data_IF_800391323467
#
_entry.id   IF_800391323467
#
_cell.length_a   1.000
_cell.length_b   1.000
_cell.length_c   1.000
_cell.angle_alpha   90.00
_cell.angle_beta   90.00
_cell.angle_gamma   90.00
#
_symmetry.space_group_name_H-M   'P 1'
#
loop_
_entity.id
_entity.type
_entity.pdbx_description
1 polymer ?
#
# COMPACT_ATOMS: atom_id res chain seq x y z
N UNK A 1 -12.66 23.38 -49.60
CA UNK A 1 -13.53 22.75 -49.01
C UNK A 1 -13.30 21.61 -48.95
N UNK A 2 -12.97 20.61 -47.90
CA UNK A 2 -12.21 19.47 -47.65
C UNK A 2 -13.49 18.58 -48.24
N UNK A 3 -13.21 17.56 -48.75
CA UNK A 3 -13.96 16.42 -49.17
C UNK A 3 -14.80 15.54 -48.55
N UNK A 4 -16.04 15.67 -48.19
CA UNK A 4 -16.66 14.76 -47.86
C UNK A 4 -16.48 13.41 -47.76
N UNK A 5 -15.94 13.04 -49.21
CA UNK A 5 -15.75 11.05 -49.54
C UNK A 5 -14.57 10.94 -48.32
N UNK A 6 -13.49 11.90 -48.44
CA UNK A 6 -12.03 11.86 -47.75
C UNK A 6 -12.07 11.62 -46.03
N UNK A 7 -13.18 12.07 -45.71
CA UNK A 7 -13.32 12.07 -44.27
C UNK A 7 -14.16 11.31 -43.96
N UNK A 8 -15.49 10.64 -44.77
CA UNK A 8 -15.87 8.91 -45.09
C UNK A 8 -15.21 7.60 -44.93
N UNK A 9 -14.34 7.85 -45.82
CA UNK A 9 -13.16 6.77 -46.40
C UNK A 9 -12.10 6.91 -45.03
N UNK A 10 -11.73 7.95 -44.38
CA UNK A 10 -10.82 7.87 -43.18
C UNK A 10 -11.33 7.08 -41.77
N UNK A 11 -13.04 8.00 -41.62
CA UNK A 11 -13.40 7.24 -40.40
C UNK A 11 -13.87 6.13 -40.33
N UNK A 12 -14.20 5.55 -41.63
CA UNK A 12 -14.46 3.79 -42.03
C UNK A 12 -13.09 3.11 -41.51
N UNK A 13 -12.17 3.78 -42.02
CA UNK A 13 -10.81 2.81 -41.79
C UNK A 13 -10.59 2.74 -40.34
N UNK A 14 -10.90 4.02 -39.42
CA UNK A 14 -10.62 4.04 -38.13
C UNK A 14 -11.41 2.85 -37.96
N UNK A 15 -12.67 3.26 -38.04
CA UNK A 15 -13.67 1.97 -37.55
C UNK A 15 -13.11 0.93 -37.58
N UNK A 16 -12.74 0.17 -38.66
CA UNK A 16 -12.23 -0.87 -38.91
C UNK A 16 -11.14 -1.54 -38.15
N UNK A 17 -10.15 -0.44 -37.80
CA UNK A 17 -9.04 -0.64 -37.10
C UNK A 17 -9.42 -0.66 -35.50
N UNK A 18 -10.50 0.13 -35.09
CA UNK A 18 -11.06 -0.17 -33.62
C UNK A 18 -11.34 -1.44 -33.86
N UNK A 19 -12.26 -1.61 -34.57
CA UNK A 19 -13.05 -3.08 -34.43
C UNK A 19 -12.30 -4.61 -34.54
N UNK A 20 -11.31 -4.53 -35.16
CA UNK A 20 -9.91 -5.11 -34.85
C UNK A 20 -9.22 -5.09 -33.62
N UNK A 21 -9.39 -3.89 -33.44
CA UNK A 21 -8.35 -4.19 -31.93
C UNK A 21 -8.75 -4.63 -30.74
N UNK A 22 -10.36 -4.87 -30.92
CA UNK A 22 -11.12 -5.53 -29.38
C UNK A 22 -10.80 -7.06 -29.66
N UNK A 23 -11.06 -7.26 -30.46
CA UNK A 23 -10.76 -9.18 -30.68
C UNK A 23 -9.28 -9.68 -30.65
N UNK A 24 -8.05 -9.16 -30.91
CA UNK A 24 -6.78 -9.01 -30.89
C UNK A 24 -6.69 -8.76 -29.27
N UNK A 25 -7.13 -7.94 -28.58
CA UNK A 25 -7.02 -7.58 -27.63
C UNK A 25 -7.41 -9.08 -26.46
N UNK A 26 -8.25 -9.17 -26.82
CA UNK A 26 -9.00 -10.25 -26.18
C UNK A 26 -8.47 -11.64 -26.56
N UNK A 27 -7.66 -11.78 -27.67
CA UNK A 27 -7.28 -12.89 -28.22
C UNK A 27 -5.77 -13.04 -26.76
N UNK A 28 -4.97 -11.83 -27.09
CA UNK A 28 -3.51 -11.68 -26.34
C UNK A 28 -4.07 -11.98 -24.93
N UNK A 29 -4.85 -11.48 -24.33
CA UNK A 29 -4.82 -11.09 -22.93
C UNK A 29 -4.38 -12.47 -21.96
N UNK A 30 -3.34 -11.89 -20.75
CA UNK A 30 -1.97 -12.39 -20.15
C UNK A 30 -2.98 -13.66 -19.39
N UNK A 31 -4.39 -13.66 -18.81
CA UNK A 31 -4.65 -14.49 -17.99
C UNK A 31 -4.85 -15.80 -19.16
N UNK A 32 -5.35 -16.02 -20.13
CA UNK A 32 -5.48 -16.76 -21.44
C UNK A 32 -4.28 -17.96 -20.71
N UNK A 33 -2.68 -17.27 -20.76
CA UNK A 33 -1.59 -17.50 -21.06
C UNK A 33 -1.70 -18.63 -19.50
N UNK A 34 -1.74 -17.67 -18.67
CA UNK A 34 -2.14 -18.57 -16.69
C UNK A 34 -2.48 -19.58 -17.07
N UNK A 35 -3.70 -20.23 -17.76
CA UNK A 35 -4.45 -20.99 -17.66
C UNK A 35 -3.90 -22.33 -18.45
N UNK A 36 -4.03 -22.06 -19.50
CA UNK A 36 -2.81 -22.94 -20.84
C UNK A 36 -1.59 -23.22 -19.90
N UNK A 37 -1.10 -22.67 -19.42
CA UNK A 37 0.08 -23.25 -18.77
C UNK A 37 -0.05 -23.86 -17.26
N UNK A 38 -1.50 -23.81 -16.60
CA UNK A 38 -1.89 -24.29 -15.62
C UNK A 38 -1.76 -25.97 -15.87
N UNK A 39 -2.82 -25.92 -17.08
CA UNK A 39 -3.51 -27.31 -17.86
C UNK A 39 -2.06 -28.05 -18.77
N UNK A 40 -0.92 -27.52 -19.11
CA UNK A 40 0.48 -28.07 -19.24
C UNK A 40 0.83 -28.80 -18.30
N UNK A 41 0.89 -27.92 -16.80
CA UNK A 41 1.39 -28.39 -15.48
C UNK A 41 0.86 -29.54 -15.29
N UNK A 42 -0.30 -29.42 -14.75
CA UNK A 42 -1.23 -30.52 -14.07
C UNK A 42 -1.47 -31.89 -15.32
N UNK A 43 -1.45 -32.13 -16.77
CA UNK A 43 -1.06 -32.70 -17.13
C UNK A 43 -0.09 -33.58 -17.27
N UNK A 44 0.97 -33.03 -16.36
CA UNK A 44 2.93 -33.70 -16.32
C UNK A 44 2.47 -34.30 -14.99
N UNK A 45 1.39 -34.49 -14.32
CA UNK A 45 1.17 -34.86 -12.73
C UNK A 45 0.92 -36.50 -12.75
N UNK A 46 1.70 -37.08 -11.84
CA UNK A 46 0.89 -38.32 -11.51
C UNK A 46 -0.95 -38.19 -11.19
N UNK A 47 -0.89 -37.39 -10.52
CA UNK A 47 -2.46 -36.64 -9.68
C UNK A 47 -3.26 -36.70 -11.17
N UNK A 48 -4.17 -37.27 -11.30
CA UNK A 48 -5.37 -36.88 -12.32
C UNK A 48 -6.71 -35.54 -12.00
N UNK A 49 -5.71 -34.25 -11.94
CA UNK A 49 -6.58 -33.26 -11.89
C UNK A 49 -6.98 -33.07 -12.78
N UNK A 50 -8.97 -32.18 -12.60
CA UNK A 50 -9.37 -31.55 -13.86
C UNK A 50 -8.59 -30.31 -14.43
N UNK A 51 -8.42 -30.13 -15.86
CA UNK A 51 -7.98 -28.91 -16.25
C UNK A 51 -9.02 -28.24 -16.12
N UNK A 52 -8.66 -26.97 -15.88
CA UNK A 52 -9.29 -25.41 -16.36
C UNK A 52 -10.19 -24.89 -17.22
N UNK A 53 -11.11 -25.03 -17.34
CA UNK A 53 -11.55 -24.33 -18.50
C UNK A 53 -11.09 -22.89 -18.73
N UNK A 54 -10.82 -22.37 -20.05
CA UNK A 54 -10.41 -21.05 -20.68
C UNK A 54 -11.82 -20.10 -20.20
N UNK A 55 -11.33 -19.50 -19.63
CA UNK A 55 -12.19 -18.13 -19.44
C UNK A 55 -12.20 -17.54 -18.09
N UNK A 56 -12.85 -15.84 -18.07
CA UNK A 56 -12.67 -15.28 -16.86
C UNK A 56 -13.63 -16.13 -15.85
N UNK A 57 -13.20 -15.90 -14.67
CA UNK A 57 -13.81 -16.39 -13.17
C UNK A 57 -13.54 -15.63 -12.35
N UNK A 58 -14.67 -15.82 -11.37
CA UNK A 58 -15.68 -14.32 -10.79
C UNK A 58 -15.71 -14.86 -9.42
N UNK A 59 -15.08 -14.69 -8.53
CA UNK A 59 -16.15 -14.73 -7.29
C UNK A 59 -17.09 -13.48 -6.51
N UNK A 60 -17.91 -13.48 -6.54
CA UNK A 60 -18.64 -12.55 -5.37
C UNK A 60 -19.03 -12.78 -4.33
N UNK A 61 -18.69 -12.52 -3.25
CA UNK A 61 -19.25 -12.42 -1.29
C UNK A 61 -19.98 -11.14 -1.52
N UNK A 62 -20.80 -11.43 -1.67
CA UNK A 62 -22.14 -10.41 -1.30
C UNK A 62 -22.62 -9.54 -0.27
N UNK A 63 -22.24 -10.53 0.73
CA UNK A 63 -21.93 -10.13 2.20
C UNK A 63 -20.88 -9.01 2.91
N UNK A 64 -19.98 -9.16 1.39
CA UNK A 64 -18.77 -8.59 2.10
C UNK A 64 -18.73 -7.32 0.89
N UNK A 65 -19.63 -7.07 -0.48
CA UNK A 65 -19.29 -6.23 -1.44
C UNK A 65 -18.29 -6.35 -2.08
N UNK A 66 -17.49 -7.33 -2.14
CA UNK A 66 -16.48 -7.93 -2.88
C UNK A 66 -16.40 -8.79 -4.13
N UNK A 67 -16.18 -8.21 -5.56
CA UNK A 67 -15.48 -9.38 -6.64
C UNK A 67 -14.32 -9.59 -6.39
N UNK A 68 -13.99 -11.20 -6.71
CA UNK A 68 -12.35 -11.27 -6.88
C UNK A 68 -12.37 -12.53 -8.22
N UNK A 69 -11.61 -12.02 -9.19
CA UNK A 69 -11.30 -12.62 -10.63
C UNK A 69 -10.25 -13.39 -10.26
N UNK A 70 -8.86 -13.30 -9.21
CA UNK A 70 -7.51 -13.94 -9.22
C UNK A 70 -7.86 -15.15 -9.55
N UNK A 71 -8.88 -15.84 -9.05
CA UNK A 71 -8.75 -17.20 -9.23
C UNK A 71 -9.33 -17.47 -10.61
N UNK A 72 -8.64 -16.31 -11.63
CA UNK A 72 -9.07 -16.32 -12.92
C UNK A 72 -7.50 -16.97 -13.51
N UNK A 73 -6.66 -16.75 -12.53
CA UNK A 73 -4.84 -16.84 -12.92
C UNK A 73 -4.15 -18.00 -12.26
N UNK A 74 -5.33 -17.22 -10.56
CA UNK A 74 -4.42 -18.51 -9.64
C UNK A 74 -5.57 -20.08 -9.50
N UNK A 75 -4.83 -20.66 -10.31
CA UNK A 75 -5.41 -22.02 -10.49
C UNK A 75 -5.61 -23.26 -9.48
N UNK A 76 -4.13 -22.96 -8.98
CA UNK A 76 -3.69 -24.31 -8.19
C UNK A 76 -4.04 -24.23 -6.68
N UNK A 77 -5.10 -23.25 -5.85
CA UNK A 77 -5.16 -23.28 -5.15
C UNK A 77 -5.14 -24.55 -4.14
N UNK A 78 -6.14 -25.27 -4.29
CA UNK A 78 -6.30 -26.31 -3.73
C UNK A 78 -5.63 -28.13 -4.46
N UNK A 79 -4.76 -27.67 -5.32
CA UNK A 79 -3.98 -28.74 -5.59
C UNK A 79 -2.88 -29.08 -5.03
N UNK A 80 -2.51 -30.00 -3.87
CA UNK A 80 -1.66 -30.35 -2.75
C UNK A 80 -0.05 -30.14 -3.69
N UNK A 81 -0.43 -30.66 -4.59
CA UNK A 81 0.75 -31.33 -5.45
C UNK A 81 1.34 -30.05 -6.24
N UNK A 82 0.96 -28.79 -6.15
CA UNK A 82 1.53 -27.53 -6.49
C UNK A 82 1.83 -26.76 -5.58
N UNK A 83 2.36 -27.06 -4.64
CA UNK A 83 2.70 -26.57 -2.87
C UNK A 83 4.04 -25.44 -3.55
N UNK A 84 5.52 -26.61 -4.43
CA UNK A 84 6.18 -25.62 -4.45
C UNK A 84 6.26 -24.92 -6.27
N UNK A 85 5.57 -25.10 -6.74
CA UNK A 85 4.95 -24.53 -7.89
C UNK A 85 5.36 -22.78 -8.00
N UNK A 86 5.77 -22.37 -9.20
CA UNK A 86 5.56 -20.95 -9.32
C UNK A 86 4.70 -19.75 -9.17
N UNK A 87 4.80 -18.70 -8.73
CA UNK A 87 3.21 -18.29 -8.84
C UNK A 87 2.83 -17.55 -9.98
N UNK A 88 1.54 -17.84 -10.70
CA UNK A 88 0.34 -17.68 -9.78
C UNK A 88 -0.02 -19.52 -9.53
N UNK A 89 0.09 -20.32 -10.33
CA UNK A 89 0.13 -21.60 -10.14
C UNK A 89 -0.32 -22.55 -8.66
N UNK A 90 1.02 -21.97 -7.32
CA UNK A 90 0.63 -22.38 -6.24
C UNK A 90 0.17 -22.67 -5.68
N UNK A 91 -0.20 -23.41 -4.91
CA UNK A 91 -1.41 -23.85 -4.06
C UNK A 91 -1.17 -22.59 -2.82
N UNK A 92 -2.26 -22.29 -2.49
CA UNK A 92 -2.42 -21.73 -1.22
C UNK A 92 -2.44 -22.42 0.02
N UNK A 93 -1.36 -21.17 1.25
CA UNK A 93 -1.17 -21.87 2.05
C UNK A 93 -2.84 -21.97 2.71
N UNK A 94 -2.43 -23.26 4.14
CA UNK A 94 -4.16 -23.59 4.67
C UNK A 94 -4.33 -22.33 5.76
N UNK A 95 -5.30 -21.78 5.02
CA UNK A 95 -6.01 -21.52 6.19
C UNK A 95 -7.79 -21.81 6.43
N UNK A 96 -8.33 -20.93 7.98
CA UNK A 96 -9.47 -21.64 7.53
C UNK A 96 -10.68 -21.08 7.23
N UNK A 97 -11.01 -20.61 5.58
CA UNK A 97 -11.81 -19.76 5.15
C UNK A 97 -11.15 -20.89 3.98
N UNK A 98 -12.45 -21.48 3.39
CA UNK A 98 -12.43 -21.57 1.67
C UNK A 98 -12.46 -20.56 0.65
N UNK A 99 -10.85 -20.30 -0.06
CA UNK A 99 -10.51 -18.97 -0.85
C UNK A 99 -11.05 -19.08 -2.15
N UNK A 100 -12.06 -20.22 -2.78
CA UNK A 100 -12.51 -19.79 -3.75
C UNK A 100 -13.98 -19.78 -3.02
N UNK A 101 -14.85 -19.51 -2.06
CA UNK A 101 -15.62 -19.08 -2.12
C UNK A 101 -15.42 -17.56 -1.49
N UNK A 102 -14.56 -17.53 -0.59
CA UNK A 102 -14.17 -16.16 0.41
C UNK A 102 -13.32 -14.78 -0.57
N UNK A 103 -12.77 -15.54 -1.66
CA UNK A 103 -12.09 -15.09 -2.32
C UNK A 103 -10.61 -14.37 -1.81
N UNK A 104 -9.63 -13.50 -2.91
CA UNK A 104 -8.48 -13.59 -1.87
C UNK A 104 -8.10 -12.05 -1.92
N UNK A 105 -9.08 -10.97 -2.29
CA UNK A 105 -8.73 -9.84 -1.82
C UNK A 105 -9.73 -9.11 -0.88
N UNK A 106 -10.20 -9.92 -0.24
CA UNK A 106 -10.57 -9.59 1.49
C UNK A 106 -9.49 -9.73 2.18
N UNK A 107 -8.10 -10.77 1.84
CA UNK A 107 -7.32 -10.73 2.87
C UNK A 107 -6.07 -9.76 1.73
N UNK A 108 -5.90 -10.16 1.02
CA UNK A 108 -4.54 -9.71 0.19
C UNK A 108 -5.21 -8.18 -0.44
N UNK A 109 -6.58 -7.81 -0.04
CA UNK A 109 -6.67 -6.38 -0.93
C UNK A 109 -6.28 -6.47 -2.21
N UNK A 110 -6.19 -5.54 -3.20
CA UNK A 110 -6.02 -5.40 -4.82
C UNK A 110 -7.57 -5.17 -5.47
N UNK A 111 -6.89 -5.52 -6.87
CA UNK A 111 -8.31 -4.72 -7.73
C UNK A 111 -8.93 -5.88 -8.10
N UNK A 112 -9.92 -6.37 -7.74
CA UNK A 112 -9.98 -8.19 -8.08
C UNK A 112 -10.84 -8.44 -8.63
N UNK A 113 -11.43 -7.03 -9.53
CA UNK A 113 -12.43 -7.14 -10.75
C UNK A 113 -11.56 -6.55 -12.17
N UNK A 114 -10.25 -6.26 -11.82
CA UNK A 114 -8.77 -6.48 -12.83
C UNK A 114 -8.56 -7.74 -13.81
N UNK A 115 -8.32 -8.23 -14.65
CA UNK A 115 -7.93 -9.41 -15.66
C UNK A 115 -6.55 -9.20 -15.92
N UNK A 116 -6.22 -8.00 -15.78
CA UNK A 116 -4.56 -7.97 -15.80
C UNK A 116 -3.19 -7.92 -14.57
N UNK A 117 -2.33 -8.22 -14.53
CA UNK A 117 -1.27 -7.97 -13.47
C UNK A 117 -1.26 -6.72 -12.68
N UNK A 118 -1.17 -6.02 -13.95
CA UNK A 118 -0.61 -4.59 -13.61
C UNK A 118 -1.28 -3.89 -12.66
N UNK A 119 -2.95 -4.24 -13.18
CA UNK A 119 -4.22 -3.40 -12.51
C UNK A 119 -4.73 -4.52 -10.98
N UNK A 120 -4.42 -5.61 -11.29
CA UNK A 120 -5.04 -6.33 -9.66
C UNK A 120 -4.16 -6.13 -8.50
N UNK A 121 -2.90 -5.57 -8.87
CA UNK A 121 -2.02 -5.02 -7.64
C UNK A 121 -2.75 -3.93 -7.29
N UNK A 122 -3.50 -3.44 -7.89
CA UNK A 122 -4.10 -2.10 -7.45
C UNK A 122 -3.26 -0.78 -7.05
N UNK A 123 -2.18 -0.61 -8.07
CA UNK A 123 -1.28 0.27 -8.30
C UNK A 123 -1.52 1.09 -9.26
N UNK A 124 -3.31 1.48 -9.47
CA UNK A 124 -3.44 2.54 -11.03
C UNK A 124 -4.18 3.49 -9.99
N UNK A 125 -4.40 4.56 -10.89
CA UNK A 125 -4.87 5.84 -10.62
C UNK A 125 -6.11 5.47 -10.39
N UNK A 126 -6.24 6.17 -9.32
CA UNK A 126 -7.78 6.15 -8.42
C UNK A 126 -8.08 4.99 -7.55
N UNK A 127 -7.50 4.03 -7.59
CA UNK A 127 -7.21 2.58 -6.71
C UNK A 127 -7.17 2.67 -5.25
N UNK A 128 -7.80 2.42 -4.50
CA UNK A 128 -7.58 2.87 -2.66
C UNK A 128 -6.98 1.73 -1.78
N UNK A 129 -6.85 0.90 -2.87
CA UNK A 129 -6.87 -0.42 -1.91
C UNK A 129 -5.74 -1.74 -2.61
N UNK A 130 -4.32 -1.11 -3.07
CA UNK A 130 -3.01 -1.59 -3.45
C UNK A 130 -3.12 -3.47 -2.45
N UNK A 131 -2.55 -4.31 -3.48
CA UNK A 131 -2.35 -5.90 -2.60
C UNK A 131 -1.47 -5.53 -1.65
N UNK A 132 -2.13 -6.24 -0.33
CA UNK A 132 -1.19 -5.93 0.96
C UNK A 132 0.11 -6.81 0.64
N UNK A 133 1.36 -5.94 1.24
CA UNK A 133 2.26 -7.06 0.93
C UNK A 133 2.55 -8.19 1.94
N UNK A 134 3.28 -9.28 1.65
CA UNK A 134 3.25 -10.69 2.22
C UNK A 134 3.29 -10.46 4.01
N UNK A 135 4.29 -9.88 4.37
CA UNK A 135 4.63 -9.29 5.58
C UNK A 135 3.32 -9.29 6.49
N UNK A 136 2.46 -8.68 6.32
CA UNK A 136 1.09 -8.03 6.86
C UNK A 136 0.01 -8.57 6.24
N UNK A 137 0.14 -9.61 5.59
CA UNK A 137 -0.50 -10.72 5.46
C UNK A 137 -1.95 -11.19 6.43
N UNK A 138 -1.27 -11.86 7.72
CA UNK A 138 -2.22 -12.43 8.88
C UNK A 138 -2.91 -10.94 9.50
N UNK A 139 -2.46 -10.02 9.23
CA UNK A 139 -2.95 -8.57 9.73
C UNK A 139 -4.28 -8.13 9.27
N UNK A 140 -4.44 -8.69 7.91
CA UNK A 140 -5.75 -8.43 7.22
C UNK A 140 -6.94 -9.54 8.19
N UNK A 141 -6.23 -10.12 8.55
CA UNK A 141 -7.63 -11.20 9.55
C UNK A 141 -8.04 -10.03 10.54
N UNK A 142 -7.63 -9.14 11.13
CA UNK A 142 -7.80 -8.36 12.10
C UNK A 142 -9.15 -7.47 11.78
N UNK A 143 -9.47 -7.57 10.32
CA UNK A 143 -10.73 -6.97 9.92
C UNK A 143 -11.89 -7.23 10.52
N UNK A 144 -12.11 -8.75 10.73
CA UNK A 144 -12.99 -9.41 11.15
C UNK A 144 -12.86 -10.01 12.51
N UNK A 145 -11.86 -10.59 12.69
CA UNK A 145 -11.43 -11.47 13.75
C UNK A 145 -11.24 -9.90 14.88
N UNK A 146 -12.24 -9.17 15.24
CA UNK A 146 -11.39 -8.19 16.51
C UNK A 146 -11.50 -8.93 17.58
N UNK A 147 -11.77 -9.87 18.28
CA UNK A 147 -12.15 -10.12 19.95
C UNK A 147 -11.09 -10.97 20.34
N UNK A 148 -11.07 -12.06 19.10
CA UNK A 148 -10.66 -13.86 19.67
C UNK A 148 -9.83 -13.85 19.11
N UNK A 149 -8.37 -14.40 19.21
CA UNK A 149 -7.45 -15.35 18.68
C UNK A 149 -7.59 -15.65 16.80
N UNK A 150 -7.48 -15.80 16.23
CA UNK A 150 -7.45 -16.61 14.93
C UNK A 150 -6.33 -17.58 14.62
N UNK A 151 -6.88 -18.83 15.04
CA UNK A 151 -5.80 -19.60 14.59
C UNK A 151 -4.98 -19.87 13.12
N UNK A 152 -4.07 -20.16 13.12
CA UNK A 152 -2.97 -20.22 12.25
C UNK A 152 -2.87 -18.67 11.74
N UNK A 153 -2.87 -17.67 12.78
CA UNK A 153 -2.19 -16.10 12.43
C UNK A 153 -1.78 -16.24 13.74
N UNK A 154 -0.17 -16.77 14.37
CA UNK A 154 0.14 -16.44 15.28
C UNK A 154 1.16 -15.19 15.82
N UNK A 155 1.24 -14.87 14.56
CA UNK A 155 1.55 -12.84 14.43
C UNK A 155 0.98 -11.87 14.68
N UNK A 156 -0.65 -12.21 14.10
CA UNK A 156 -1.04 -11.47 14.63
C UNK A 156 -2.14 -11.28 15.97
N UNK A 157 -1.93 -12.51 16.86
CA UNK A 157 -2.37 -12.76 18.07
C UNK A 157 -1.41 -12.24 19.11
N UNK A 158 0.05 -12.32 18.78
CA UNK A 158 1.31 -12.19 19.44
C UNK A 158 0.80 -10.52 20.04
N UNK A 159 0.64 -9.84 18.32
CA UNK A 159 0.60 -8.16 17.79
C UNK A 159 -0.32 -7.69 18.83
N UNK A 160 -1.54 -8.87 18.90
CA UNK A 160 -2.64 -7.97 19.72
C UNK A 160 -2.39 -7.89 21.21
N UNK A 161 -1.70 -9.16 21.48
CA UNK A 161 -1.22 -9.48 23.15
C UNK A 161 -0.25 -8.21 23.62
N UNK A 162 0.65 -7.70 22.79
CA UNK A 162 1.97 -7.17 23.08
C UNK A 162 0.66 -5.91 22.96
N UNK A 163 -0.23 -5.18 22.34
CA UNK A 163 -0.74 -3.90 22.60
C UNK A 163 -1.41 -3.73 23.83
N UNK A 164 -1.87 -5.48 24.52
CA UNK A 164 -2.59 -4.95 25.71
C UNK A 164 -1.71 -5.65 26.99
N UNK A 165 -0.71 -5.95 26.99
CA UNK A 165 0.58 -6.39 27.66
C UNK A 165 1.39 -4.59 27.89
N UNK A 166 1.63 -3.99 26.78
CA UNK A 166 2.55 -2.90 27.06
C UNK A 166 1.46 -1.83 27.36
N UNK A 167 0.24 -1.88 27.46
CA UNK A 167 -0.81 -0.67 27.50
C UNK A 167 -0.34 0.07 26.80
N UNK A 168 -0.43 -0.13 25.53
CA UNK A 168 -0.55 1.29 24.42
C UNK A 168 -1.83 1.48 24.38
N UNK A 169 -2.92 1.32 24.70
CA UNK A 169 -4.77 1.93 24.91
C UNK A 169 -4.48 2.98 26.13
N UNK A 170 -3.73 2.73 27.38
CA UNK A 170 -3.38 3.87 28.33
C UNK A 170 -2.86 4.72 28.16
N UNK A 171 -2.24 4.86 26.76
CA UNK A 171 -1.75 6.56 26.15
C UNK A 171 -2.27 6.71 24.70
N UNK A 172 -2.72 5.89 23.92
CA UNK A 172 -3.00 5.71 22.55
C UNK A 172 -4.26 5.30 22.24
N UNK A 173 -4.91 6.48 21.19
CA UNK A 173 -6.33 5.82 20.77
C UNK A 173 -6.09 4.74 19.60
N UNK A 174 -6.56 4.36 19.62
CA UNK A 174 -7.09 2.70 19.10
C UNK A 174 -8.37 2.74 19.01
N UNK A 175 -8.86 2.49 17.19
CA UNK A 175 -10.56 2.48 17.39
C UNK A 175 -10.96 1.49 17.81
N UNK A 176 -11.96 1.91 18.69
CA UNK A 176 -12.90 1.05 19.77
C UNK A 176 -12.59 2.19 21.38
N UNK A 177 -11.06 2.75 21.21
CA UNK A 177 -10.60 3.25 22.53
C UNK A 177 -10.84 4.90 22.42
N UNK A 178 -11.46 5.37 23.86
CA UNK A 178 -12.02 6.77 23.58
C UNK A 178 -10.31 7.95 23.66
N UNK A 179 -9.80 7.74 24.88
CA UNK A 179 -8.90 8.65 25.74
C UNK A 179 -7.84 9.05 24.83
N UNK A 180 -7.36 10.56 24.89
CA UNK A 180 -5.64 10.66 24.15
C UNK A 180 -5.41 11.85 24.76
N UNK A 181 -4.09 12.33 24.61
CA UNK A 181 -3.26 13.17 24.79
C UNK A 181 -2.05 12.95 24.51
N UNK A 182 -1.66 12.13 23.52
CA UNK A 182 -0.90 12.47 22.86
C UNK A 182 -1.19 11.48 21.22
N UNK A 183 -0.30 11.24 20.04
CA UNK A 183 -1.03 10.74 18.81
C UNK A 183 -1.71 9.49 18.54
N UNK A 184 -2.73 9.47 17.98
CA UNK A 184 -3.50 8.37 17.90
C UNK A 184 -3.16 7.05 16.84
N UNK A 185 -2.70 5.99 16.87
CA UNK A 185 -2.78 4.59 16.04
C UNK A 185 -3.19 4.55 14.80
N UNK A 186 -3.91 5.24 14.67
CA UNK A 186 -5.28 5.05 13.71
C UNK A 186 -4.19 5.91 12.13
N UNK A 187 -3.94 5.06 11.16
CA UNK A 187 -3.70 5.51 10.08
C UNK A 187 -1.99 5.59 10.24
N UNK A 188 -1.41 5.02 11.54
CA UNK A 188 -0.16 4.68 11.22
C UNK A 188 0.49 4.20 9.96
N UNK A 189 0.19 3.10 10.24
CA UNK A 189 0.86 1.82 9.00
C UNK A 189 0.66 2.69 7.70
N UNK A 190 -0.10 3.90 7.34
CA UNK A 190 0.20 4.28 6.11
C UNK A 190 0.95 5.42 6.36
N UNK A 191 1.58 5.99 7.26
CA UNK A 191 2.02 7.42 7.71
C UNK A 191 3.31 6.94 7.96
N UNK A 192 3.75 5.82 8.48
CA UNK A 192 5.35 5.94 8.91
C UNK A 192 6.31 4.88 8.29
N UNK A 193 7.30 4.62 7.86
CA UNK A 193 8.35 3.68 7.86
C UNK A 193 8.07 2.36 8.17
N UNK A 194 8.07 1.35 8.41
CA UNK A 194 8.32 -0.28 8.94
C UNK A 194 9.35 0.05 9.78
N UNK A 195 10.34 0.23 9.30
CA UNK A 195 11.99 0.56 9.52
C UNK A 195 12.22 1.31 10.67
N UNK A 196 11.39 2.21 10.53
CA UNK A 196 11.23 3.38 11.91
C UNK A 196 10.27 3.25 13.07
N UNK A 197 9.38 2.42 12.70
CA UNK A 197 8.68 1.93 13.79
C UNK A 197 9.00 0.63 14.99
N UNK A 198 9.92 0.22 14.23
CA UNK A 198 10.34 -1.01 14.96
C UNK A 198 11.71 -0.38 15.81
N UNK A 199 12.40 0.60 15.01
CA UNK A 199 13.43 1.41 15.93
C UNK A 199 13.20 2.04 16.91
N UNK A 200 11.71 2.83 17.01
CA UNK A 200 10.64 3.53 17.83
C UNK A 200 10.49 2.58 18.70
N UNK A 201 10.16 1.45 18.40
CA UNK A 201 9.87 0.63 19.44
C UNK A 201 10.55 0.17 20.61
N UNK A 202 11.89 -0.39 19.59
CA UNK A 202 12.77 -0.68 20.61
C UNK A 202 13.35 0.01 21.73
N UNK A 203 13.87 1.25 21.34
CA UNK A 203 14.28 2.56 21.86
C UNK A 203 13.72 3.83 21.40
N UNK A 204 12.53 4.61 21.68
CA UNK A 204 12.15 5.73 21.48
C UNK A 204 12.95 6.93 22.25
N UNK A 205 13.75 6.75 23.01
CA UNK A 205 14.46 7.58 23.70
C UNK A 205 15.71 7.85 23.10
N UNK A 206 15.91 6.80 22.29
CA UNK A 206 17.27 7.16 21.33
C UNK A 206 16.71 7.70 20.11
N UNK A 207 15.79 7.95 19.47
CA UNK A 207 14.93 8.69 18.41
C UNK A 207 14.67 10.41 19.01
N UNK A 208 14.03 10.29 19.99
CA UNK A 208 13.46 11.88 20.54
C UNK A 208 13.77 11.82 22.30
N UNK A 209 14.71 12.21 22.24
CA UNK A 209 15.47 12.00 24.50
C UNK A 209 14.09 12.39 24.97
N UNK A 210 13.03 13.33 24.36
CA UNK A 210 11.86 14.16 25.41
C UNK A 210 10.46 13.20 25.57
N UNK A 211 10.66 12.43 25.11
CA UNK A 211 9.46 10.85 24.50
C UNK A 211 9.03 10.90 25.79
N UNK A 212 7.40 10.76 26.38
CA UNK A 212 7.16 10.20 27.19
C UNK A 212 6.90 8.76 26.83
N UNK A 213 7.32 8.16 25.83
CA UNK A 213 7.12 6.54 25.62
C UNK A 213 7.61 5.81 26.01
N UNK A 214 7.80 4.63 27.03
CA UNK A 214 8.49 3.88 28.18
C UNK A 214 9.69 2.86 26.74
N UNK A 215 10.28 2.58 27.26
CA UNK A 215 11.01 1.62 26.80
C UNK A 215 10.17 0.28 27.02
N UNK A 216 9.79 -0.33 26.17
CA UNK A 216 8.73 -1.70 26.95
C UNK A 216 9.83 -3.00 26.99
N UNK A 217 10.92 -2.82 26.77
CA UNK A 217 12.31 -3.61 26.57
C UNK A 217 11.91 -5.30 25.80
N UNK A 218 11.10 -4.74 24.41
CA UNK A 218 10.86 -5.50 23.90
C UNK A 218 12.22 -6.51 22.78
N UNK A 219 12.12 -7.77 22.81
CA UNK A 219 12.52 -8.06 21.92
C UNK A 219 12.99 -7.96 20.20
N UNK A 220 14.07 -8.38 19.33
CA UNK A 220 14.01 -8.06 18.26
C UNK A 220 12.50 -8.69 17.52
N UNK A 221 11.60 -9.39 18.07
CA UNK A 221 11.09 -11.15 17.56
C UNK A 221 10.12 -9.85 17.33
N UNK A 222 9.69 -9.31 19.04
CA UNK A 222 8.43 -8.70 19.13
C UNK A 222 8.46 -7.46 18.59
N UNK A 223 9.79 -6.49 18.67
CA UNK A 223 9.28 -5.54 17.85
C UNK A 223 9.06 -5.23 16.74
N UNK A 224 9.09 -6.25 15.78
CA UNK A 224 8.72 -6.33 14.31
C UNK A 224 7.37 -7.08 14.28
N UNK A 225 7.15 -7.87 15.21
CA UNK A 225 5.40 -8.45 14.97
C UNK A 225 4.71 -7.21 15.56
N UNK A 226 5.09 -6.83 16.26
CA UNK A 226 4.61 -5.70 16.99
C UNK A 226 4.11 -4.21 15.88
N UNK A 227 5.65 -4.06 14.97
CA UNK A 227 5.42 -3.09 13.95
C UNK A 227 4.26 -3.63 12.63
N UNK A 228 4.22 -5.00 12.37
CA UNK A 228 3.23 -5.64 11.58
C UNK A 228 2.14 -5.25 11.92
N UNK A 229 1.63 -5.42 13.14
CA UNK A 229 0.56 -5.19 13.80
C UNK A 229 0.30 -4.19 13.89
N UNK A 230 0.93 -2.82 14.26
CA UNK A 230 0.84 -1.45 13.52
C UNK A 230 0.34 -1.43 12.61
N UNK A 231 1.31 -1.70 11.40
CA UNK A 231 1.19 -1.42 10.01
C UNK A 231 -0.22 -1.74 9.72
N UNK A 232 -0.55 -2.40 9.99
CA UNK A 232 -2.16 -2.83 9.91
C UNK A 232 -3.20 -1.75 10.02
N UNK A 233 -3.14 -0.57 10.66
CA UNK A 233 -3.43 0.64 11.22
C UNK A 233 -3.55 1.57 9.87
N UNK A 234 -3.93 1.04 8.71
CA UNK A 234 -4.01 1.83 8.01
C UNK A 234 -5.28 2.72 7.46
N UNK A 235 -6.18 3.04 8.22
CA UNK A 235 -7.04 3.78 7.86
C UNK A 235 -6.87 4.85 8.86
N UNK A 236 -6.57 6.32 8.16
CA UNK A 236 -7.03 7.51 8.78
C UNK A 236 -8.24 7.72 9.68
N UNK A 237 -8.28 9.01 10.52
CA UNK A 237 -9.97 9.46 10.77
C UNK A 237 -10.61 9.85 10.02
N UNK A 238 -11.76 9.43 10.15
CA UNK A 238 -12.81 10.25 9.19
C UNK A 238 -12.28 9.80 7.49
N UNK A 239 -11.80 8.80 7.18
CA UNK A 239 -11.92 8.31 6.47
C UNK A 239 -10.60 9.11 5.41
N UNK A 240 -10.18 9.80 5.60
CA UNK A 240 -8.88 10.04 4.45
C UNK A 240 -8.13 9.37 4.26
N UNK A 241 -7.57 9.46 3.12
CA UNK A 241 -6.62 8.32 2.02
C UNK A 241 -5.60 9.46 1.46
N UNK A 242 -4.62 8.54 1.07
CA UNK A 242 -3.45 8.85 0.24
C UNK A 242 -3.82 8.13 -1.25
N UNK A 243 -3.72 9.28 -1.98
CA UNK A 243 -3.78 9.48 -3.22
C UNK A 243 -2.46 8.66 -3.47
N UNK A 244 -2.37 7.87 -4.72
CA UNK A 244 -1.32 7.07 -5.07
C UNK A 244 -0.15 8.31 -5.57
N UNK A 245 1.37 8.22 -5.55
CA UNK A 245 2.58 8.67 -5.93
C UNK A 245 2.21 9.31 -7.68
N UNK A 246 2.75 10.63 -8.24
CA UNK A 246 2.58 10.66 -9.78
C UNK A 246 3.75 9.85 -10.13
N UNK A 247 3.90 9.30 -11.40
CA UNK A 247 5.04 8.43 -11.93
C UNK A 247 6.38 9.23 -12.01
N UNK A 248 6.36 10.72 -11.83
CA UNK A 248 7.89 11.74 -11.58
C UNK A 248 8.16 10.98 -10.42
N UNK A 249 7.74 10.53 -9.31
CA UNK A 249 8.19 9.83 -8.22
C UNK A 249 8.55 8.51 -7.97
N UNK A 250 7.85 7.68 -8.90
CA UNK A 250 8.37 6.10 -9.71
C UNK A 250 9.21 5.61 -10.14
N UNK A 251 9.45 6.73 -10.86
CA UNK A 251 10.20 6.27 -11.95
C UNK A 251 10.93 7.13 -13.04
N UNK A 252 12.21 7.61 -12.43
CA UNK A 252 13.16 8.32 -12.84
C UNK A 252 14.73 8.07 -13.09
N UNK A 253 15.08 8.43 -14.08
CA UNK A 253 16.75 8.39 -14.21
C UNK A 253 17.45 9.33 -13.13
N UNK A 254 18.66 8.75 -12.61
CA UNK A 254 19.37 9.36 -11.50
C UNK A 254 19.46 11.07 -11.93
N UNK A 255 19.50 11.44 -13.00
CA UNK A 255 19.84 12.49 -13.54
C UNK A 255 18.73 13.71 -13.67
N UNK A 256 17.42 12.72 -13.95
CA UNK A 256 16.07 13.45 -13.40
C UNK A 256 16.13 13.34 -12.23
N UNK A 257 16.44 12.64 -11.39
CA UNK A 257 16.21 12.79 -9.69
C UNK A 257 16.67 14.43 -9.14
N UNK A 258 18.26 14.17 -9.63
CA UNK A 258 18.91 15.51 -9.42
C UNK A 258 18.75 16.51 -9.52
N UNK A 259 17.94 16.90 -10.56
CA UNK A 259 17.43 17.81 -11.31
C UNK A 259 16.02 18.18 -10.17
N UNK A 260 15.45 17.31 -9.87
CA UNK A 260 14.26 17.10 -8.87
C UNK A 260 14.16 17.50 -7.29
N UNK A 261 15.79 17.34 -7.06
CA UNK A 261 15.98 17.78 -5.97
C UNK A 261 16.28 18.99 -5.78
N UNK A 262 17.62 19.78 -7.12
CA UNK A 262 17.98 21.02 -6.98
C UNK A 262 16.85 21.93 -6.79
N UNK A 263 15.31 21.78 -7.77
CA UNK A 263 13.97 22.35 -7.96
C UNK A 263 13.53 22.23 -6.90
N UNK A 264 13.08 21.05 -5.64
CA UNK A 264 12.63 20.98 -4.65
C UNK A 264 13.40 22.19 -3.60
N UNK A 265 14.51 22.12 -3.24
CA UNK A 265 15.52 23.07 -2.42
C UNK A 265 15.04 24.15 -2.91
N UNK A 266 14.71 24.29 -4.01
CA UNK A 266 14.15 26.09 -3.64
C UNK A 266 12.67 26.51 -3.61
N UNK A 267 11.66 25.08 -4.09
CA UNK A 267 10.53 25.55 -3.43
C UNK A 267 10.25 25.42 -2.14
N UNK A 268 11.60 24.31 -1.36
CA UNK A 268 11.31 24.70 0.15
C UNK A 268 12.05 25.54 0.60
N UNK A 269 12.76 26.72 0.55
CA UNK A 269 13.46 27.63 0.75
C UNK A 269 12.09 28.80 0.55
N UNK A 270 12.01 29.15 -0.62
CA UNK A 270 10.90 29.57 -1.04
C UNK A 270 9.11 29.37 0.10
N UNK A 271 9.44 28.65 0.34
CA UNK A 271 7.70 28.36 1.11
C UNK A 271 8.44 28.38 2.61
N UNK A 272 9.40 28.76 2.75
CA UNK A 272 10.29 29.55 4.25
C UNK A 272 9.66 28.32 5.15
N UNK A 273 9.95 26.60 5.26
CA UNK A 273 9.61 25.65 5.83
C UNK A 273 10.30 26.46 7.08
N UNK A 274 12.07 26.04 7.15
CA UNK A 274 12.81 26.35 8.08
C UNK A 274 12.12 27.48 9.32
N UNK A 275 10.98 28.08 8.57
CA UNK A 275 10.83 29.15 9.44
C UNK A 275 9.80 28.89 10.75
N UNK A 276 9.04 27.64 10.81
CA UNK A 276 8.44 27.12 11.58
C UNK A 276 9.07 25.71 11.52
N UNK A 277 10.25 24.71 10.75
CA UNK A 277 10.45 24.04 11.31
C UNK A 277 11.82 23.83 11.47
N UNK A 278 12.83 23.04 12.79
CA UNK A 278 13.97 23.20 12.58
C UNK A 278 14.49 22.03 11.51
N UNK A 279 15.67 22.38 11.22
CA UNK A 279 16.57 20.83 10.51
C UNK A 279 17.63 20.33 11.16
N UNK A 280 17.87 19.57 12.38
CA UNK A 280 18.86 19.33 12.87
C UNK A 280 18.68 20.24 13.80
N UNK A 281 18.23 20.71 14.67
CA UNK A 281 17.62 21.66 16.11
C UNK A 281 17.98 23.06 15.46
N UNK A 282 18.02 23.34 14.46
CA UNK A 282 18.26 24.85 13.54
C UNK A 282 17.52 25.52 12.72
N UNK A 283 16.56 26.46 12.71
CA UNK A 283 15.69 27.16 12.55
C UNK A 283 14.16 27.12 13.59
N UNK A 284 13.40 27.15 13.05
CA UNK A 284 12.23 27.73 13.58
C UNK A 284 11.96 26.06 14.96
N UNK A 285 10.67 26.64 15.92
CA UNK A 285 10.55 25.76 16.88
C UNK A 285 9.36 25.36 17.11
N UNK A 286 8.73 26.55 16.14
CA UNK A 286 6.55 25.97 16.04
C UNK A 286 6.26 24.32 15.72
N UNK A 287 7.39 24.19 14.95
CA UNK A 287 6.77 22.86 14.39
C UNK A 287 8.02 21.65 14.56
N UNK A 288 7.61 20.43 14.40
CA UNK A 288 8.79 19.42 14.21
C UNK A 288 9.68 19.32 13.70
N UNK A 289 11.36 19.04 14.12
CA UNK A 289 12.47 18.83 13.54
C UNK A 289 12.05 18.06 11.75
N UNK A 290 12.78 18.70 10.59
CA UNK A 290 12.93 17.85 9.92
C UNK A 290 14.22 17.22 9.83
N UNK A 291 14.60 16.95 10.35
CA UNK A 291 16.17 16.61 10.09
C UNK A 291 16.37 15.11 9.49
N UNK A 292 15.45 14.35 10.26
CA UNK A 292 15.36 12.79 9.99
C UNK A 292 13.73 12.35 9.51
N UNK A 293 12.97 13.44 9.21
CA UNK A 293 11.34 13.20 8.68
C UNK A 293 11.35 12.42 7.61
N UNK A 294 12.12 11.79 6.44
CA UNK A 294 12.27 11.03 5.52
C UNK A 294 12.60 9.09 5.96
N UNK A 295 13.44 8.89 7.08
CA UNK A 295 13.48 8.24 7.41
C UNK A 295 12.33 7.42 7.94
N UNK A 296 11.31 8.54 8.81
CA UNK A 296 10.59 8.31 9.57
C UNK A 296 8.64 8.13 8.95
N UNK A 297 8.41 9.00 7.70
CA UNK A 297 7.49 8.61 7.38
C UNK A 297 7.89 8.09 6.10
N UNK A 298 6.95 7.70 5.37
CA UNK A 298 6.05 7.37 3.80
C UNK A 298 6.50 8.42 2.62
N UNK A 299 7.23 8.02 1.78
CA UNK A 299 7.26 9.43 0.76
C UNK A 299 5.64 9.48 0.05
N UNK A 300 4.89 8.43 0.23
CA UNK A 300 3.37 8.71 0.09
C UNK A 300 2.97 9.47 0.85
N UNK A 301 2.88 9.91 2.29
CA UNK A 301 2.41 10.16 3.22
C UNK A 301 2.97 11.77 2.76
N UNK A 302 4.90 11.63 3.56
CA UNK A 302 4.92 12.92 2.66
C UNK A 302 4.30 13.77 1.55
N UNK A 303 3.93 13.42 0.05
CA UNK A 303 3.74 13.98 -0.66
C UNK A 303 1.84 14.28 -0.45
N UNK A 304 1.25 13.53 0.34
CA UNK A 304 -0.02 14.03 0.30
C UNK A 304 -0.68 14.65 1.79
N UNK A 305 0.71 14.70 2.37
CA UNK A 305 0.18 15.78 3.67
C UNK A 305 0.66 16.99 2.97
N UNK A 306 1.53 16.78 2.25
CA UNK A 306 2.11 18.79 1.77
C UNK A 306 1.23 19.19 1.01
N UNK A 307 0.86 18.32 0.30
CA UNK A 307 -0.69 18.62 -0.74
C UNK A 307 -1.71 19.00 0.08
N UNK A 308 -1.86 18.94 1.14
CA UNK A 308 -3.28 18.86 1.89
C UNK A 308 -3.17 18.89 3.33
N UNK A 309 -2.27 19.60 4.18
CA UNK A 309 -2.24 19.05 5.91
C UNK A 309 -3.37 18.95 6.50
N UNK A 310 -4.31 19.84 6.19
CA UNK A 310 -5.58 20.03 6.75
C UNK A 310 -6.55 18.83 6.47
N UNK A 311 -6.27 18.16 5.27
CA UNK A 311 -6.92 16.51 5.34
C UNK A 311 -6.92 15.66 6.46
N UNK A 312 -5.71 15.76 6.81
CA UNK A 312 -5.22 14.63 7.36
C UNK A 312 -5.31 15.19 8.59
N UNK A 313 -5.43 16.51 9.21
CA UNK A 313 -4.73 17.19 10.59
C UNK A 313 -5.56 18.30 10.28
N UNK A 314 -6.95 18.66 10.44
CA UNK A 314 -7.90 19.78 10.56
C UNK A 314 -7.64 20.81 11.27
N UNK A 315 -6.99 20.68 12.39
CA UNK A 315 -6.81 21.99 13.11
C UNK A 315 -5.29 22.32 13.33
N UNK A 316 -4.27 21.48 12.08
CA UNK A 316 -2.66 21.78 11.78
C UNK A 316 -2.43 22.71 11.55
N UNK A 317 -1.58 24.20 12.36
CA UNK A 317 -1.34 25.19 11.65
C UNK A 317 -0.43 25.71 10.72
N UNK A 318 -0.18 24.41 9.62
CA UNK A 318 0.81 24.15 8.54
C UNK A 318 0.08 24.14 7.49
N UNK A 319 0.00 25.22 6.80
CA UNK A 319 -0.86 26.09 5.69
C UNK A 319 -0.69 25.17 4.77
N UNK A 320 -1.56 25.53 3.56
CA UNK A 320 -1.73 24.48 2.21
C UNK A 320 -0.96 25.97 1.27
N UNK A 321 0.28 25.11 0.68
CA UNK A 321 0.98 25.94 0.02
C UNK A 321 1.01 26.22 -1.93
N UNK A 322 -0.26 25.14 -2.29
CA UNK A 322 -0.37 25.30 -3.68
C UNK A 322 0.41 25.04 -4.34
N UNK A 323 1.26 24.44 -4.10
CA UNK A 323 2.15 23.81 -5.23
C UNK A 323 1.62 23.36 -6.53
N UNK A 324 1.86 22.94 -7.37
CA UNK A 324 0.79 21.69 -8.46
C UNK A 324 1.88 20.67 -8.48
N UNK A 325 1.29 19.88 -9.11
CA UNK A 325 2.12 18.16 -8.42
C UNK A 325 3.52 17.65 -9.00
N UNK A 326 3.80 18.31 -9.69
CA UNK A 326 5.64 18.66 -10.29
C UNK A 326 6.60 19.02 -9.24
N UNK A 327 6.03 20.72 -8.83
CA UNK A 327 6.86 21.51 -7.52
C UNK A 327 6.57 20.59 -6.43
N UNK A 328 5.25 19.89 -6.00
CA UNK A 328 5.10 19.23 -4.79
C UNK A 328 6.23 17.82 -4.82
N UNK A 329 6.11 17.30 -5.98
CA UNK A 329 7.36 16.08 -6.30
C UNK A 329 8.71 16.18 -6.19
N UNK A 330 9.03 18.02 -6.56
CA UNK A 330 10.48 18.20 -6.50
C UNK A 330 10.73 18.16 -5.19
N UNK A 331 10.10 18.95 -4.33
CA UNK A 331 9.74 19.23 -2.60
C UNK A 331 10.19 17.62 -1.72
N UNK A 332 9.25 17.28 -2.61
CA UNK A 332 9.52 15.61 -2.02
C UNK A 332 10.78 14.93 -2.11
N UNK A 333 11.25 14.83 -3.22
CA UNK A 333 12.47 14.35 -3.48
C UNK A 333 13.42 15.20 -3.15
N UNK A 334 13.19 16.33 -2.74
CA UNK A 334 14.16 17.45 -1.48
C UNK A 334 14.78 16.67 -0.37
N UNK A 335 13.49 16.51 0.29
CA UNK A 335 13.18 15.92 1.76
C UNK A 335 13.90 15.05 1.68
N UNK A 336 13.60 13.85 0.98
CA UNK A 336 14.01 11.79 0.65
C UNK A 336 15.33 12.51 -0.08
N UNK A 337 16.09 13.18 0.15
CA UNK A 337 17.51 12.98 -0.45
C UNK A 337 18.12 13.86 0.99
N UNK A 338 17.86 14.78 1.27
CA UNK A 338 18.41 15.73 2.69
C UNK A 338 18.27 15.07 3.95
N UNK A 339 16.72 14.80 4.30
CA UNK A 339 16.43 14.18 5.97
C UNK A 339 16.32 13.29 5.43
N UNK A 340 17.11 12.50 5.78
CA UNK A 340 17.16 10.89 6.08
C UNK A 340 18.50 10.77 7.36
N UNK A 341 17.74 9.97 8.38
CA UNK A 341 19.13 9.13 8.98
C UNK A 341 19.57 8.20 8.58
N UNK A 342 20.99 8.22 7.96
CA UNK A 342 21.73 7.30 7.27
C UNK A 342 22.48 6.43 8.50
N UNK A 343 22.22 6.89 9.70
CA UNK A 343 23.02 6.00 10.98
C UNK A 343 21.63 4.79 11.36
#
# INVERSE_FOLDING_TARGET
MKNPRTYFALSSIVLLVVLAVSPFKDYFREWKLYQYRYNNVIDKLPQRIKPAEIGIKQIWVQKLDRVDRCVTCHLGLKVDALKEAEQPIRTHPRIYHDVEEFGCTICHEGQGSATEYKESIGKVKYWDRPIVPKEFMEASCAKCHKESDVPHAPILNLGRRLIEESNCIGCHKIEGYQKQWVPPLDGIGSKVNRTWLVHWLKNPKAYFSKTRMPNFLLSDEESNILADFLMTFAAFPQGAMLEPLPGQLTSTSETQKAAMVDRGSTRFREARCISCHAVNGKGGSVATDLGKVASKVSKQWLYNYLKNPKHFLPDVQMPRYRLNEGELACVVAYIESEFVDYE
#
